data_IF_267990232022
#
_entry.id   IF_267990232022
#
_cell.length_a   1.000
_cell.length_b   1.000
_cell.length_c   1.000
_cell.angle_alpha   90.00
_cell.angle_beta   90.00
_cell.angle_gamma   90.00
#
_symmetry.space_group_name_H-M   'P 1'
#
loop_
_entity.id
_entity.type
_entity.pdbx_description
1 polymer ?
#
# COMPACT_ATOMS: atom_id res chain seq x y z
N UNK A 1 -38.89 -12.12 -3.68
CA UNK A 1 -38.03 -10.80 -3.57
C UNK A 1 -36.62 -10.89 -3.52
N UNK A 2 -35.77 -10.66 -4.97
CA UNK A 2 -34.31 -11.87 -4.77
C UNK A 2 -33.34 -10.55 -5.04
N UNK A 3 -32.97 -9.80 -3.66
CA UNK A 3 -31.82 -8.89 -4.22
C UNK A 3 -30.13 -9.28 -4.70
N UNK A 4 -30.70 -9.13 -6.10
CA UNK A 4 -29.29 -9.22 -7.05
C UNK A 4 -29.17 -7.55 -7.28
N UNK A 5 -28.04 -7.13 -6.29
CA UNK A 5 -27.53 -6.17 -6.61
C UNK A 5 -26.40 -6.39 -7.23
N UNK A 6 -25.88 -5.60 -8.33
CA UNK A 6 -24.40 -5.90 -9.30
C UNK A 6 -23.82 -5.94 -8.37
N UNK A 7 -22.82 -7.12 -8.01
CA UNK A 7 -21.65 -8.06 -7.47
C UNK A 7 -20.98 -6.92 -8.91
N UNK A 8 -20.02 -6.13 -8.17
CA UNK A 8 -19.31 -5.14 -8.27
C UNK A 8 -17.85 -6.03 -8.56
N UNK A 9 -17.75 -6.09 -9.88
CA UNK A 9 -16.37 -6.82 -10.01
C UNK A 9 -15.18 -5.56 -9.93
N UNK A 10 -15.29 -5.58 -8.12
CA UNK A 10 -14.23 -4.54 -7.98
C UNK A 10 -13.09 -4.77 -8.53
N UNK A 11 -12.93 -3.62 -9.20
CA UNK A 11 -11.09 -3.46 -10.63
C UNK A 11 -10.26 -4.22 -9.55
N UNK A 12 -9.70 -5.18 -9.01
CA UNK A 12 -8.58 -5.39 -7.93
C UNK A 12 -7.12 -4.50 -9.37
N UNK A 13 -6.83 -3.72 -8.59
CA UNK A 13 -5.22 -3.58 -9.01
C UNK A 13 -3.84 -4.65 -8.20
N UNK A 14 -3.49 -4.64 -9.11
CA UNK A 14 -2.33 -5.50 -8.91
C UNK A 14 -1.03 -4.89 -9.71
N UNK A 15 -0.05 -4.57 -8.24
CA UNK A 15 1.27 -3.98 -8.90
C UNK A 15 2.14 -5.13 -8.29
N UNK A 16 3.09 -5.08 -9.51
CA UNK A 16 4.56 -5.95 -8.94
C UNK A 16 6.29 -5.70 -9.69
N UNK A 17 6.80 -5.88 -8.62
CA UNK A 17 8.34 -6.06 -8.93
C UNK A 17 8.77 -4.49 -9.19
N UNK A 18 7.98 -3.27 -8.68
CA UNK A 18 7.97 -2.18 -9.11
C UNK A 18 9.41 -1.42 -7.99
N UNK A 19 10.22 -0.75 -8.29
CA UNK A 19 11.06 0.04 -7.92
C UNK A 19 10.82 1.46 -7.76
N UNK A 20 10.81 2.09 -6.35
CA UNK A 20 10.83 3.41 -5.77
C UNK A 20 11.75 3.74 -5.29
N UNK A 21 12.64 5.14 -5.75
CA UNK A 21 13.36 5.88 -5.69
C UNK A 21 13.21 7.30 -5.35
N UNK A 22 13.31 7.78 -4.38
CA UNK A 22 13.28 9.21 -3.86
C UNK A 22 14.69 9.91 -4.16
N UNK A 23 14.79 10.67 -5.18
CA UNK A 23 15.82 11.09 -5.36
C UNK A 23 16.71 12.44 -4.43
N UNK A 24 16.26 12.85 -3.11
CA UNK A 24 16.21 13.54 -2.15
C UNK A 24 15.50 13.16 -1.06
N UNK A 25 16.10 13.05 0.52
CA UNK A 25 14.78 12.78 1.25
C UNK A 25 14.40 14.07 1.29
N UNK A 26 13.10 14.62 1.24
CA UNK A 26 11.86 15.19 1.87
C UNK A 26 11.03 14.56 3.29
N UNK A 27 10.63 15.76 3.89
CA UNK A 27 9.24 14.95 4.86
C UNK A 27 7.69 14.49 3.94
N UNK A 28 7.62 14.39 3.02
CA UNK A 28 6.64 13.75 2.70
C UNK A 28 6.52 12.44 2.13
N UNK A 29 5.13 12.04 2.11
CA UNK A 29 4.96 10.52 1.83
C UNK A 29 5.49 10.21 0.54
N UNK A 30 6.12 9.14 0.36
CA UNK A 30 6.60 8.56 -1.35
C UNK A 30 5.18 8.18 -1.87
N UNK A 31 4.18 7.66 -1.63
CA UNK A 31 2.77 7.21 -1.76
C UNK A 31 1.60 7.48 -0.83
N UNK A 32 0.64 7.77 -1.15
CA UNK A 32 -0.53 8.28 -0.66
C UNK A 32 -1.60 6.94 -1.47
N UNK A 33 -2.46 6.22 -0.79
CA UNK A 33 -3.53 5.84 -1.22
C UNK A 33 -4.86 6.62 -0.84
N UNK A 34 -5.54 6.76 -1.68
CA UNK A 34 -6.92 7.22 -1.15
C UNK A 34 -8.23 6.99 -1.65
N UNK A 35 -8.91 6.37 -1.19
CA UNK A 35 -10.29 5.47 -1.49
C UNK A 35 -10.10 4.13 -2.49
N UNK A 36 -8.91 4.11 -2.23
CA UNK A 36 -8.17 2.69 -2.76
C UNK A 36 -8.97 0.96 -2.16
N UNK A 37 -9.51 0.38 -3.27
CA UNK A 37 -10.06 -0.90 -2.75
C UNK A 37 -9.90 -1.88 -3.97
N UNK A 38 -9.68 -3.42 -3.30
CA UNK A 38 -8.82 -4.26 -3.57
C UNK A 38 -7.41 -4.44 -4.75
N UNK A 39 -6.69 -3.54 -3.73
CA UNK A 39 -5.16 -3.47 -4.15
C UNK A 39 -4.43 -4.59 -3.75
N UNK A 40 -3.61 -5.29 -4.42
CA UNK A 40 -2.98 -6.14 -4.22
C UNK A 40 -1.60 -5.65 -4.91
N UNK A 41 -0.66 -5.61 -3.59
CA UNK A 41 0.99 -5.28 -4.37
C UNK A 41 2.01 -6.42 -3.52
N UNK A 42 2.51 -6.83 -4.26
CA UNK A 42 3.92 -7.94 -4.11
C UNK A 42 5.20 -7.33 -4.30
N UNK A 43 6.45 -7.11 -4.01
CA UNK A 43 8.00 -7.40 -4.66
C UNK A 43 8.51 -6.03 -4.55
N UNK A 44 7.75 -5.07 -3.96
CA UNK A 44 8.36 -3.86 -3.94
C UNK A 44 9.29 -3.60 -3.23
N UNK A 45 10.36 -2.74 -4.13
CA UNK A 45 11.69 -2.16 -3.20
C UNK A 45 11.90 -0.75 -3.36
N UNK A 46 12.01 0.05 -2.12
CA UNK A 46 12.26 1.42 -1.99
C UNK A 46 13.50 1.60 -1.03
N UNK A 47 14.34 2.50 -2.09
CA UNK A 47 15.12 3.19 -1.66
C UNK A 47 14.73 4.84 -1.20
N UNK A 48 14.17 5.02 -0.66
CA UNK A 48 13.40 6.10 -0.42
C UNK A 48 13.69 6.12 1.17
N UNK A 49 14.71 8.03 1.92
CA UNK A 49 14.78 8.01 2.46
C UNK A 49 13.55 9.12 2.97
N UNK A 50 12.16 8.80 2.28
CA UNK A 50 11.21 9.47 2.65
C UNK A 50 10.77 9.11 4.76
N UNK A 51 10.27 10.12 4.91
CA UNK A 51 9.51 9.99 6.64
C UNK A 51 8.66 8.77 6.44
N UNK A 52 7.98 8.81 5.73
CA UNK A 52 6.59 7.86 5.37
C UNK A 52 7.10 7.25 4.07
N UNK A 53 6.83 5.61 4.14
CA UNK A 53 7.03 5.07 2.50
C UNK A 53 5.43 5.25 2.15
N UNK A 54 4.60 4.52 2.23
CA UNK A 54 3.21 4.48 2.27
C UNK A 54 2.21 4.54 3.31
N UNK A 55 1.18 5.97 2.72
CA UNK A 55 -0.10 6.08 3.80
C UNK A 55 -1.44 5.97 3.24
N UNK A 56 -1.93 4.67 3.89
CA UNK A 56 -3.07 4.92 4.05
C UNK A 56 -4.37 5.63 4.67
N UNK A 57 -4.98 6.41 3.77
CA UNK A 57 -6.20 7.53 3.99
C UNK A 57 -7.58 7.32 3.15
N UNK A 58 -8.55 7.76 3.82
CA UNK A 58 -9.83 7.81 3.37
C UNK A 58 -10.14 6.23 2.95
N UNK A 59 -11.13 5.80 3.10
CA UNK A 59 -12.08 4.67 2.11
C UNK A 59 -10.80 3.42 1.99
N UNK A 60 -10.06 3.13 1.93
CA UNK A 60 -8.83 2.62 1.77
C UNK A 60 -9.51 0.92 2.70
N UNK A 61 -9.66 0.38 1.50
CA UNK A 61 -10.57 -1.14 1.88
C UNK A 61 -9.86 -2.38 0.81
N UNK A 62 -9.54 -3.87 1.92
CA UNK A 62 -9.12 -4.48 0.62
C UNK A 62 -7.98 -4.36 0.25
N UNK A 63 -6.76 -4.12 0.81
CA UNK A 63 -5.43 -3.47 0.33
C UNK A 63 -4.68 -4.41 1.07
N UNK A 64 -4.26 -5.37 -0.33
CA UNK A 64 -2.88 -6.24 0.46
C UNK A 64 -1.49 -5.54 -0.30
N UNK A 65 -0.41 -5.15 0.57
CA UNK A 65 1.04 -5.26 0.23
C UNK A 65 1.81 -5.71 0.91
N UNK A 66 2.55 -6.79 0.54
CA UNK A 66 3.28 -7.79 1.15
C UNK A 66 4.90 -8.26 0.17
N UNK A 67 5.08 -8.99 1.11
CA UNK A 67 6.60 -9.45 0.07
C UNK A 67 7.68 -8.16 -0.30
N UNK A 68 7.72 -6.80 0.59
CA UNK A 68 8.59 -5.66 0.26
C UNK A 68 9.78 -5.58 0.63
N UNK A 69 10.82 -4.89 0.38
CA UNK A 69 11.67 -4.82 0.69
C UNK A 69 12.05 -3.14 1.26
N UNK A 70 11.37 -2.79 2.35
CA UNK A 70 11.54 -1.28 2.65
C UNK A 70 12.46 -1.09 4.20
N UNK A 71 13.61 -1.88 3.66
CA UNK A 71 14.87 -1.64 4.65
C UNK A 71 15.32 -0.39 5.07
N UNK A 72 15.21 1.23 3.64
CA UNK A 72 15.57 2.01 3.70
C UNK A 72 14.57 2.62 4.41
N UNK A 73 13.28 2.44 4.65
CA UNK A 73 12.02 3.35 4.99
C UNK A 73 12.33 3.28 6.27
N UNK A 74 12.35 4.79 6.85
CA UNK A 74 12.08 5.45 8.57
C UNK A 74 10.52 4.65 8.79
N UNK A 75 9.81 4.80 8.08
CA UNK A 75 8.17 4.43 8.72
C UNK A 75 8.01 4.05 7.12
N UNK A 76 7.70 2.22 7.24
CA UNK A 76 7.31 1.91 5.97
C UNK A 76 5.39 2.20 5.81
N UNK A 77 4.96 1.98 6.82
CA UNK A 77 3.50 2.41 6.84
C UNK A 77 3.09 3.55 7.67
N UNK A 78 1.88 4.20 7.29
CA UNK A 78 1.54 5.18 8.29
C UNK A 78 -0.45 4.60 7.62
N UNK A 79 -1.06 4.40 8.88
CA UNK A 79 -2.35 4.22 8.47
C UNK A 79 -3.21 5.39 9.33
N UNK A 80 -4.29 6.19 8.46
CA UNK A 80 -4.94 6.85 9.26
C UNK A 80 -6.26 6.45 9.72
N UNK A 81 -6.53 7.51 10.95
CA UNK A 81 -7.51 6.51 11.99
C UNK A 81 -8.81 6.06 10.96
N UNK A 82 -9.66 4.84 11.67
CA UNK A 82 -10.58 4.48 10.60
C UNK A 82 -10.31 3.38 9.01
N UNK A 83 -9.11 3.34 8.90
CA UNK A 83 -8.75 2.36 7.61
C UNK A 83 -9.41 1.06 8.22
N UNK A 84 -9.96 0.00 7.20
CA UNK A 84 -10.32 -0.88 7.38
C UNK A 84 -9.33 -2.06 8.24
N UNK A 85 -9.92 -2.95 9.05
CA UNK A 85 -8.95 -4.16 9.53
C UNK A 85 -8.55 -4.84 8.59
N UNK A 86 -9.22 -4.79 7.09
CA UNK A 86 -9.17 -5.54 6.25
C UNK A 86 -7.77 -5.38 5.44
N UNK A 87 -7.39 -4.58 5.75
CA UNK A 87 -5.95 -3.92 4.99
C UNK A 87 -4.75 -4.42 5.66
N UNK A 88 -3.64 -5.38 4.84
CA UNK A 88 -2.95 -6.13 5.16
C UNK A 88 -1.37 -5.16 4.71
N UNK A 89 -0.36 -4.90 5.23
CA UNK A 89 0.54 -3.94 5.21
C UNK A 89 1.89 -5.03 5.93
N UNK A 90 2.34 -5.80 5.28
CA UNK A 90 3.33 -6.15 5.76
C UNK A 90 4.71 -6.13 4.51
N UNK A 91 5.83 -5.47 5.48
CA UNK A 91 7.04 -5.47 5.31
C UNK A 91 7.79 -7.04 5.87
N UNK A 92 8.04 -7.82 4.61
CA UNK A 92 9.01 -8.75 4.99
C UNK A 92 10.24 -8.71 4.19
N UNK A 93 11.12 -8.37 4.66
CA UNK A 93 12.40 -8.11 4.12
C UNK A 93 12.59 -9.26 3.38
N UNK A 94 12.40 -8.94 1.77
CA UNK A 94 12.71 -10.00 0.68
C UNK A 94 14.21 -10.43 1.20
N UNK A 95 14.16 -11.80 1.85
CA UNK A 95 15.73 -12.30 1.88
C UNK A 95 15.82 -12.89 0.69
N UNK A 96 16.72 -12.58 0.36
CA UNK A 96 17.26 -12.89 -1.17
C UNK A 96 17.52 -14.14 -0.79
#
# INVERSE_FOLDING_TARGET
MAMDGPVGLGLAITLRDLDFQCAKPDQRHALVFDEVRGLRWNGLSAQSRAVVFLSLVDGCDSVSVISNDLSAAVTPFERAPGISGDVICESANRIA
#
